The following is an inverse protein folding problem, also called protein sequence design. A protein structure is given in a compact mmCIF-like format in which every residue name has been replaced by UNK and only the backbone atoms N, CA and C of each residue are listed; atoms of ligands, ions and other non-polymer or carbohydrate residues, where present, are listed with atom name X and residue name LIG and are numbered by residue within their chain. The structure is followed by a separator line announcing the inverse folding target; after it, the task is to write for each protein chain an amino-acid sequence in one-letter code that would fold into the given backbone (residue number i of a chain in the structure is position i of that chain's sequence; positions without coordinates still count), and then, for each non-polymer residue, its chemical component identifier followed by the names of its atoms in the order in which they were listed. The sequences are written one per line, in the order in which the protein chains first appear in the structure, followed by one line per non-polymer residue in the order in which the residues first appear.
data_IF_388209851401
#
_entry.id   IF_388209851401
#
_cell.length_a   1.000
_cell.length_b   1.000
_cell.length_c   1.000
_cell.angle_alpha   90.00
_cell.angle_beta   90.00
_cell.angle_gamma   90.00
#
_symmetry.space_group_name_H-M   'P 1'
#
loop_
_entity.id
_entity.type
_entity.pdbx_description
1 polymer ?
#
# COMPACT_ATOMS: atom_id res chain seq x y z
N UNK A 1 1.05 -16.07 2.90
CA UNK A 1 0.87 -14.59 3.55
C UNK A 1 1.60 -13.46 2.17
N UNK A 2 0.26 -13.08 1.67
CA UNK A 2 1.01 -12.40 0.86
C UNK A 2 1.03 -10.70 1.56
N UNK A 3 2.01 -10.18 0.46
CA UNK A 3 2.18 -9.05 1.19
C UNK A 3 1.82 -7.87 -0.02
N UNK A 4 1.03 -6.58 0.44
CA UNK A 4 0.59 -5.74 -0.58
C UNK A 4 1.64 -4.21 -0.99
N UNK A 5 2.03 -4.20 -1.68
CA UNK A 5 2.36 -2.98 -2.22
C UNK A 5 2.14 -1.99 -2.73
N UNK A 6 1.83 -0.59 -2.04
CA UNK A 6 0.98 0.44 -2.40
C UNK A 6 1.75 1.83 -2.17
N UNK A 7 1.64 2.72 -3.13
CA UNK A 7 2.53 3.99 -2.86
C UNK A 7 1.21 5.26 -2.64
N UNK A 8 1.65 6.34 -2.00
CA UNK A 8 0.85 7.23 -1.36
C UNK A 8 1.54 8.21 -1.09
N UNK A 9 0.73 9.84 -1.34
CA UNK A 9 1.56 10.56 -1.22
C UNK A 9 1.43 10.64 0.00
N UNK A 10 3.27 11.36 0.56
CA UNK A 10 3.78 11.16 2.12
C UNK A 10 2.53 11.79 3.36
N UNK A 11 2.24 12.51 3.50
CA UNK A 11 0.81 13.20 4.09
C UNK A 11 -0.60 12.42 4.19
N UNK A 12 -0.65 11.23 2.98
CA UNK A 12 -1.58 10.39 3.75
C UNK A 12 -1.00 9.20 4.14
N UNK A 13 0.25 8.96 3.88
CA UNK A 13 0.33 7.48 3.69
C UNK A 13 0.30 6.68 5.20
N UNK A 14 0.91 7.82 6.77
CA UNK A 14 0.69 7.19 7.88
C UNK A 14 -0.65 6.82 8.69
N UNK A 15 -1.64 7.71 7.59
CA UNK A 15 -3.30 7.37 8.10
C UNK A 15 -3.56 6.24 7.52
N UNK A 16 -2.85 5.96 6.38
CA UNK A 16 -3.71 5.10 5.81
C UNK A 16 -2.96 3.54 6.30
N UNK A 17 -1.85 3.46 6.57
CA UNK A 17 -1.30 2.56 7.02
C UNK A 17 -1.95 2.26 8.62
N UNK A 18 -2.27 3.39 9.65
CA UNK A 18 -3.07 3.17 10.61
C UNK A 18 -4.51 2.56 10.35
N UNK A 19 -5.26 3.03 9.08
CA UNK A 19 -6.61 2.60 9.24
C UNK A 19 -6.60 1.03 9.08
N UNK A 20 -6.02 0.50 7.70
CA UNK A 20 -5.88 -0.78 7.43
C UNK A 20 -5.61 -2.01 8.41
N UNK A 21 -4.33 -1.65 9.71
CA UNK A 21 -4.45 -2.06 10.96
C UNK A 21 -5.65 -1.95 12.18
N UNK A 22 -5.95 -0.57 11.87
CA UNK A 22 -7.23 -0.40 13.01
C UNK A 22 -8.20 -1.52 12.58
N UNK A 23 -8.28 -1.25 11.05
CA UNK A 23 -10.16 -2.26 10.46
C UNK A 23 -10.13 -3.89 10.48
N UNK A 24 -8.29 -4.27 11.35
CA UNK A 24 -7.83 -5.43 10.72
C UNK A 24 -7.69 -6.35 9.49
N UNK A 25 -7.37 -5.04 8.28
CA UNK A 25 -7.46 -5.60 7.63
C UNK A 25 -5.53 -6.05 6.66
N UNK A 26 -4.83 -5.80 7.87
CA UNK A 26 -3.57 -6.08 7.93
C UNK A 26 -2.89 -6.34 8.50
N UNK A 27 -2.62 -7.26 9.44
CA UNK A 27 -1.49 -7.42 10.25
C UNK A 27 -0.58 -6.80 10.40
N UNK A 28 0.35 -5.96 9.72
CA UNK A 28 1.34 -4.97 9.41
C UNK A 28 1.54 -4.26 8.84
N UNK A 29 1.72 -2.89 8.92
CA UNK A 29 2.40 -1.84 7.99
C UNK A 29 3.94 -1.68 7.76
N UNK A 30 4.37 -1.94 6.86
CA UNK A 30 5.55 -1.02 7.11
C UNK A 30 5.69 0.60 6.05
N UNK A 31 5.99 1.62 6.73
CA UNK A 31 6.11 2.79 5.82
C UNK A 31 7.35 3.16 5.53
N UNK A 32 7.77 3.41 4.42
CA UNK A 32 9.02 3.94 3.75
C UNK A 32 8.93 5.17 2.90
N UNK A 33 9.85 6.03 3.17
CA UNK A 33 9.88 6.96 2.62
C UNK A 33 9.99 7.15 0.91
N UNK A 34 9.95 7.28 -0.09
CA UNK A 34 10.43 7.74 -1.41
C UNK A 34 9.99 8.46 -1.96
N UNK A 35 10.73 8.83 -3.30
CA UNK A 35 10.51 9.62 -4.12
C UNK A 35 10.20 9.06 -5.47
N UNK A 36 9.21 10.04 -6.46
CA UNK A 36 8.49 8.78 -7.76
C UNK A 36 9.16 10.04 -8.73
N UNK A 37 9.41 9.52 -9.69
CA UNK A 37 9.31 10.03 -11.09
C UNK A 37 8.10 9.07 -11.71
N UNK A 38 7.15 10.22 -12.09
CA UNK A 38 5.95 9.03 -13.20
C UNK A 38 5.82 9.69 -14.38
N UNK A 39 5.16 9.38 -15.45
CA UNK A 39 4.36 9.95 -16.77
C UNK A 39 3.31 9.36 -16.22
N UNK A 40 2.08 10.96 -16.31
CA UNK A 40 0.53 10.83 -16.12
C UNK A 40 0.03 11.82 -16.84
N UNK A 41 -0.48 11.06 -17.84
CA UNK A 41 -1.45 12.17 -18.64
C UNK A 41 -0.29 12.71 -19.39
N UNK A 42 0.41 12.21 -20.26
CA UNK A 42 1.19 12.61 -21.56
C UNK A 42 2.47 14.12 -20.62
N UNK A 43 1.94 14.30 -19.10
CA UNK A 43 3.58 15.07 -18.08
C UNK A 43 4.14 13.99 -17.67
N UNK A 44 5.33 14.46 -16.69
CA UNK A 44 6.14 13.91 -16.47
C UNK A 44 6.67 14.70 -14.69
N UNK A 45 6.24 13.90 -13.80
CA UNK A 45 6.43 14.08 -12.57
C UNK A 45 7.26 13.43 -11.84
N UNK A 46 8.31 14.69 -11.22
CA UNK A 46 9.21 13.86 -10.91
C UNK A 46 9.15 14.97 -8.86
N UNK A 47 10.26 13.86 -8.34
CA UNK A 47 10.60 14.61 -7.10
C UNK A 47 9.24 14.51 -6.06
N UNK A 48 8.05 14.20 -6.78
CA UNK A 48 7.16 14.01 -5.61
C UNK A 48 7.21 12.85 -4.22
N UNK A 49 6.65 13.85 -3.19
CA UNK A 49 7.47 13.02 -1.95
C UNK A 49 5.90 12.34 -1.62
N UNK A 50 6.65 11.19 -1.86
CA UNK A 50 5.47 9.76 -1.37
C UNK A 50 6.05 8.61 -0.16
N UNK A 51 5.56 7.65 0.28
CA UNK A 51 5.59 6.77 1.11
C UNK A 51 5.40 5.07 0.14
N UNK A 52 6.21 4.63 0.58
CA UNK A 52 5.61 3.00 0.20
C UNK A 52 5.18 2.37 1.27
N UNK A 53 4.05 1.83 1.11
CA UNK A 53 3.33 1.08 2.20
C UNK A 53 3.55 -0.71 1.67
N UNK A 54 3.89 -0.85 2.41
CA UNK A 54 4.11 -2.77 2.60
C UNK A 54 3.56 -3.44 3.75
N UNK A 55 1.95 -4.04 3.36
CA UNK A 55 1.15 -4.27 4.41
C UNK A 55 0.92 -5.91 4.13
N UNK A 56 1.16 -6.67 5.09
CA UNK A 56 1.35 -7.48 5.56
C UNK A 56 0.06 -8.25 6.04
N UNK A 57 -0.94 -9.49 5.16
CA UNK A 57 -2.21 -9.62 5.42
C UNK A 57 -2.56 -11.36 4.60
N UNK A 58 -3.78 -11.65 4.99
CA UNK A 58 -4.13 -12.83 4.45
C UNK A 58 -4.67 -12.80 2.92
N UNK A 59 -4.69 -14.25 1.73
CA UNK A 59 -5.25 -14.15 1.07
C UNK A 59 -7.01 -13.86 1.20
N UNK A 60 -7.91 -14.61 2.16
CA UNK A 60 -8.86 -13.94 2.13
C UNK A 60 -9.28 -12.50 2.61
N UNK A 61 -8.12 -11.98 3.48
CA UNK A 61 -8.30 -10.57 3.53
C UNK A 61 -8.11 -9.67 2.55
N UNK A 62 -7.49 -10.00 1.59
CA UNK A 62 -6.87 -9.11 0.35
C UNK A 62 -7.97 -8.69 -0.17
N UNK A 63 -8.97 -8.85 -0.85
CA UNK A 63 -9.84 -8.21 -1.54
C UNK A 63 -10.54 -7.35 -0.81
N UNK A 64 -11.15 -7.63 0.57
CA UNK A 64 -11.23 -6.57 1.35
C UNK A 64 -10.27 -5.41 1.34
N UNK A 65 -9.12 -5.53 1.73
CA UNK A 65 -8.08 -4.47 2.01
C UNK A 65 -7.82 -3.90 1.10
N UNK A 66 -7.76 -4.34 -0.56
CA UNK A 66 -7.97 -3.48 -2.15
C UNK A 66 -9.13 -2.93 -2.02
N UNK A 67 -10.30 -2.98 -1.51
CA UNK A 67 -11.27 -2.08 -1.68
C UNK A 67 -11.40 -1.42 -0.99
N UNK A 68 -11.01 -1.01 0.04
CA UNK A 68 -11.03 -0.20 1.19
C UNK A 68 -9.71 0.48 1.28
N UNK A 69 -8.74 0.49 0.56
CA UNK A 69 -7.41 1.33 0.37
C UNK A 69 -7.43 1.50 -1.10
N UNK A 70 -8.03 1.09 -1.75
CA UNK A 70 -9.08 2.22 -3.29
C UNK A 70 -9.72 3.45 -2.94
N UNK A 71 -10.76 2.64 -1.85
CA UNK A 71 -11.66 4.19 -1.54
C UNK A 71 -10.93 5.12 -0.65
N UNK A 72 -10.20 4.68 0.25
CA UNK A 72 -9.65 5.99 1.40
C UNK A 72 -8.15 6.75 0.51
N UNK A 73 -7.79 5.93 -0.40
CA UNK A 73 -6.58 6.68 -1.32
C UNK A 73 -7.01 7.79 -2.13
N UNK A 74 -6.01 9.33 -2.13
CA UNK A 74 -6.37 10.19 -2.47
C UNK A 74 -5.85 10.39 -3.91
N UNK A 75 -5.49 9.27 -4.65
CA UNK A 75 -5.65 9.41 -5.60
C UNK A 75 -6.38 8.57 -6.64
N UNK A 76 -7.03 9.01 -7.95
CA UNK A 76 -7.81 8.46 -8.26
C UNK A 76 -7.46 7.01 -8.54
N UNK A 77 -6.46 6.54 -9.25
CA UNK A 77 -6.42 5.63 -10.06
C UNK A 77 -4.47 5.24 -8.67
N UNK A 78 -5.06 4.77 -8.01
CA UNK A 78 -3.42 4.35 -6.58
C UNK A 78 -2.92 3.08 -7.19
N UNK A 79 -1.51 2.87 -7.02
CA UNK A 79 -0.85 1.38 -7.64
C UNK A 79 -0.89 0.53 -5.95
N UNK A 80 -1.81 -0.48 -6.40
CA UNK A 80 -1.89 -1.45 -5.70
C UNK A 80 -1.34 -2.99 -6.04
N UNK A 81 -0.71 -3.42 -5.64
CA UNK A 81 -0.15 -4.45 -6.40
C UNK A 81 0.19 -5.47 -4.85
N UNK A 82 0.03 -7.00 -5.52
CA UNK A 82 0.05 -8.37 -4.27
C UNK A 82 1.27 -8.86 -4.90
N UNK A 83 2.24 -8.85 -3.86
CA UNK A 83 3.31 -10.56 -4.04
C UNK A 83 2.66 -11.25 -2.90
N UNK A 84 2.82 -12.89 -3.89
CA UNK A 84 2.66 -13.63 -2.91
C UNK A 84 4.06 -14.22 -2.45
N UNK A 85 4.34 -14.38 -1.24
CA UNK A 85 5.54 -14.74 -0.62
C UNK A 85 6.22 -16.44 -0.88
N UNK A 86 6.77 -16.80 -1.49
CA UNK A 86 7.23 -18.30 -1.46
C UNK A 86 7.48 -19.01 -0.28
N UNK A 87 8.44 -17.97 0.76
CA UNK A 87 8.36 -18.75 1.69
C UNK A 87 8.87 -17.73 2.57
N UNK A 88 8.02 -18.31 3.82
CA UNK A 88 7.62 -17.54 5.12
C UNK A 88 7.91 -18.19 6.44
N UNK A 89 8.26 -17.72 7.11
CA UNK A 89 8.61 -17.89 8.66
C UNK A 89 7.47 -18.80 9.46
N UNK A 90 7.03 -19.83 9.92
CA UNK A 90 6.14 -20.76 10.27
C UNK A 90 5.77 -19.89 11.31
N UNK A 91 6.52 -19.70 12.33
CA UNK A 91 5.35 -18.55 13.69
C UNK A 91 4.83 -17.48 12.76
N UNK A 92 5.18 -16.88 11.66
CA UNK A 92 4.58 -15.60 10.98
C UNK A 92 3.22 -15.75 10.56
#
# INVERSE_FOLDING_TARGET
MPTVYATAPREAADDLAQYLVDERLAACVNVVDCSSVYRWEGAVYDGDEEAILFAKTTAERYPELKRALEAEHPDDVPCIERFDGVDVLDAY
#
